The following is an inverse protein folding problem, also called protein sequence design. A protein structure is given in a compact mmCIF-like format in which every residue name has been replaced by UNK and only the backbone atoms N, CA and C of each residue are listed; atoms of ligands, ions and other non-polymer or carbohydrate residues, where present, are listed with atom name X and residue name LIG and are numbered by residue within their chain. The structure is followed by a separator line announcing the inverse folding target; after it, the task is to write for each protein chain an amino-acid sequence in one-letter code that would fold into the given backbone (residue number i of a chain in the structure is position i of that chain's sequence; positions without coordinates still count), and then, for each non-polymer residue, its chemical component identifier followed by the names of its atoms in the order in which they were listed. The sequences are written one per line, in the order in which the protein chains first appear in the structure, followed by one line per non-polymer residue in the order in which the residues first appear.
data_IF_885078129207
#
_entry.id   IF_885078129207
#
_cell.length_a   1.000
_cell.length_b   1.000
_cell.length_c   1.000
_cell.angle_alpha   90.00
_cell.angle_beta   90.00
_cell.angle_gamma   90.00
#
_symmetry.space_group_name_H-M   'P 1'
#
loop_
_entity.id
_entity.type
_entity.pdbx_description
1 polymer ?
#
# COMPACT_ATOMS: atom_id res chain seq x y z
N UNK A 1 55.98 5.18 -5.46
CA UNK A 1 54.59 5.79 -4.80
C UNK A 1 54.16 5.50 -6.10
N UNK A 2 52.65 5.64 -6.31
CA UNK A 2 51.91 5.22 -7.24
C UNK A 2 51.48 3.65 -7.53
N UNK A 3 50.48 2.92 -7.24
CA UNK A 3 49.95 2.16 -7.71
C UNK A 3 48.04 2.24 -7.68
N UNK A 4 47.90 2.41 -8.84
CA UNK A 4 46.50 2.95 -8.26
C UNK A 4 45.28 1.78 -9.23
N UNK A 5 44.80 1.47 -8.34
CA UNK A 5 43.98 0.43 -7.98
C UNK A 5 42.51 0.37 -8.79
N UNK A 6 42.30 0.39 -10.36
CA UNK A 6 41.01 0.60 -10.91
C UNK A 6 40.04 -0.42 -10.47
N UNK A 7 39.00 -0.21 -9.58
CA UNK A 7 38.24 -1.53 -9.65
C UNK A 7 36.99 -1.04 -10.14
N UNK A 8 36.98 -1.35 -11.82
CA UNK A 8 35.92 -1.14 -12.43
C UNK A 8 34.54 -2.19 -12.08
N UNK A 9 33.47 -1.82 -11.91
CA UNK A 9 32.31 -2.38 -11.74
C UNK A 9 31.86 -2.90 -12.90
N UNK A 10 31.06 -3.90 -12.70
CA UNK A 10 29.65 -4.68 -13.35
C UNK A 10 30.23 -6.06 -13.56
N UNK A 11 29.92 -7.29 -12.83
CA UNK A 11 29.11 -8.28 -12.79
C UNK A 11 27.97 -8.34 -13.01
N UNK A 12 27.03 -8.51 -13.35
CA UNK A 12 25.59 -8.90 -13.26
C UNK A 12 25.14 -9.33 -14.19
N UNK A 13 25.25 -10.32 -14.71
CA UNK A 13 25.32 -10.87 -15.71
C UNK A 13 23.63 -12.03 -15.15
N UNK A 14 22.53 -11.28 -15.15
CA UNK A 14 21.01 -12.07 -14.80
C UNK A 14 21.00 -12.41 -16.23
N UNK A 15 20.82 -14.06 -15.74
CA UNK A 15 20.20 -15.27 -16.56
C UNK A 15 18.29 -14.82 -16.81
N UNK A 16 17.91 -13.88 -17.85
CA UNK A 16 16.87 -14.17 -17.69
C UNK A 16 15.98 -15.96 -18.82
N UNK A 17 15.67 -16.45 -17.93
CA UNK A 17 14.81 -18.07 -18.76
C UNK A 17 13.87 -17.72 -19.20
N UNK A 18 13.71 -17.28 -20.37
CA UNK A 18 12.68 -17.48 -20.88
C UNK A 18 12.10 -18.66 -20.89
N UNK A 19 11.14 -18.94 -20.34
CA UNK A 19 10.21 -20.55 -20.51
C UNK A 19 8.57 -19.99 -21.80
N UNK A 20 8.99 -20.71 -22.97
CA UNK A 20 7.83 -20.53 -23.82
C UNK A 20 7.58 -22.15 -24.24
N UNK A 21 6.54 -22.67 -24.98
CA UNK A 21 4.98 -22.61 -24.83
C UNK A 21 3.88 -23.71 -24.03
N UNK A 22 3.24 -22.88 -23.88
CA UNK A 22 1.78 -23.96 -24.17
C UNK A 22 1.32 -25.33 -24.89
N UNK A 23 1.26 -25.91 -23.58
CA UNK A 23 0.78 -27.63 -23.52
C UNK A 23 -0.92 -27.14 -24.39
N UNK A 24 -1.14 -27.51 -25.49
CA UNK A 24 -2.94 -28.26 -25.65
C UNK A 24 -3.94 -27.76 -24.92
N UNK A 25 -4.68 -26.66 -25.79
CA UNK A 25 -6.36 -27.16 -26.19
C UNK A 25 -6.67 -28.80 -26.17
N UNK A 26 -7.01 -29.04 -24.74
CA UNK A 26 -8.53 -30.71 -25.20
C UNK A 26 -9.43 -29.68 -24.34
N UNK A 27 -10.64 -29.51 -25.21
CA UNK A 27 -11.83 -29.39 -25.08
C UNK A 27 -12.72 -30.69 -24.85
N UNK A 28 -12.39 -31.52 -23.50
CA UNK A 28 -13.70 -32.47 -23.77
C UNK A 28 -14.39 -31.93 -22.30
N UNK A 29 -15.85 -31.16 -23.05
CA UNK A 29 -16.78 -30.97 -21.86
C UNK A 29 -17.74 -32.27 -21.46
N UNK A 30 -16.71 -32.83 -20.50
CA UNK A 30 -17.92 -34.09 -19.80
C UNK A 30 -18.74 -33.43 -18.86
N UNK A 31 -20.16 -33.49 -19.24
CA UNK A 31 -20.78 -33.25 -18.24
C UNK A 31 -20.70 -34.15 -16.66
N UNK A 32 -20.58 -33.24 -15.73
CA UNK A 32 -20.18 -33.39 -14.27
C UNK A 32 -21.40 -32.90 -13.37
N UNK A 33 -22.22 -33.84 -13.05
CA UNK A 33 -23.07 -33.36 -12.54
C UNK A 33 -23.54 -32.26 -10.98
N UNK A 34 -24.07 -30.88 -10.69
CA UNK A 34 -23.82 -29.91 -9.86
C UNK A 34 -23.75 -30.88 -8.62
N UNK A 35 -22.53 -30.81 -7.90
CA UNK A 35 -22.55 -31.38 -6.64
C UNK A 35 -22.40 -29.97 -5.97
N UNK A 36 -23.73 -29.82 -5.01
CA UNK A 36 -24.24 -29.06 -4.24
C UNK A 36 -23.31 -28.98 -3.28
N UNK A 37 -22.95 -27.97 -2.35
CA UNK A 37 -22.18 -28.08 -1.21
C UNK A 37 -21.04 -27.26 -0.89
N UNK A 38 -20.51 -26.28 -0.83
CA UNK A 38 -19.39 -25.66 -0.28
C UNK A 38 -20.17 -24.72 0.39
N UNK A 39 -20.47 -25.61 1.75
CA UNK A 39 -21.02 -25.30 3.23
C UNK A 39 -19.84 -24.30 3.91
N UNK A 40 -19.83 -23.37 3.87
CA UNK A 40 -18.90 -22.50 4.11
C UNK A 40 -18.57 -22.10 6.12
N UNK A 41 -18.13 -23.31 6.43
CA UNK A 41 -17.77 -22.96 8.03
C UNK A 41 -17.20 -21.61 8.08
N UNK A 42 -18.48 -21.30 9.06
CA UNK A 42 -17.97 -19.93 9.59
C UNK A 42 -16.93 -20.07 10.83
N UNK A 43 -15.97 -19.50 9.88
CA UNK A 43 -14.31 -19.13 10.35
C UNK A 43 -14.75 -18.92 12.03
N UNK A 44 -14.13 -19.82 12.72
CA UNK A 44 -14.00 -19.29 14.20
C UNK A 44 -12.91 -17.75 14.13
N UNK A 45 -13.73 -16.71 14.98
CA UNK A 45 -12.51 -15.84 14.93
C UNK A 45 -11.10 -15.80 15.54
N UNK A 46 -9.72 -16.23 14.84
CA UNK A 46 -8.54 -16.78 15.69
C UNK A 46 -8.88 -15.18 16.81
N UNK A 47 -7.77 -15.40 17.54
CA UNK A 47 -7.49 -14.57 18.58
C UNK A 47 -6.43 -13.67 18.45
N UNK A 48 -6.59 -12.12 18.64
CA UNK A 48 -5.63 -11.15 18.09
C UNK A 48 -3.92 -11.53 18.59
N UNK A 49 -3.13 -11.46 17.35
CA UNK A 49 -2.02 -12.30 16.99
C UNK A 49 -1.19 -11.11 18.23
N UNK A 50 -0.12 -11.56 18.59
CA UNK A 50 1.02 -10.42 19.46
C UNK A 50 1.44 -9.33 18.69
N UNK A 51 2.14 -8.36 19.56
CA UNK A 51 2.52 -7.04 18.70
C UNK A 51 3.56 -7.38 17.83
N UNK A 52 3.50 -7.11 16.84
CA UNK A 52 4.92 -7.50 15.82
C UNK A 52 6.29 -7.28 16.34
N UNK A 53 6.31 -6.18 17.20
CA UNK A 53 7.42 -5.22 17.75
C UNK A 53 7.23 -5.32 19.18
N UNK A 54 8.17 -5.86 19.91
CA UNK A 54 8.69 -6.00 21.42
C UNK A 54 9.12 -4.93 21.99
N UNK A 55 8.07 -4.58 22.93
CA UNK A 55 7.98 -3.08 24.13
C UNK A 55 10.02 -2.92 24.63
N UNK A 56 10.26 -4.28 24.95
CA UNK A 56 11.85 -4.23 25.31
C UNK A 56 12.83 -4.29 24.66
N UNK A 57 12.39 -4.13 23.77
CA UNK A 57 13.87 -3.60 22.51
C UNK A 57 14.25 -2.03 22.57
N UNK A 58 15.60 -2.13 22.67
CA UNK A 58 16.16 -0.28 22.44
C UNK A 58 15.51 -0.07 21.54
N UNK A 59 15.49 1.63 21.81
CA UNK A 59 14.01 2.20 21.41
C UNK A 59 15.40 3.82 20.40
N UNK A 60 14.77 3.88 18.97
CA UNK A 60 15.16 5.31 18.53
C UNK A 60 14.64 6.18 17.93
N UNK A 61 14.22 7.43 18.10
CA UNK A 61 13.31 8.47 17.94
C UNK A 61 13.85 9.01 16.45
N UNK A 62 13.22 8.91 15.85
CA UNK A 62 13.51 9.88 13.78
C UNK A 62 12.44 10.84 13.70
N UNK A 63 12.85 11.93 13.91
CA UNK A 63 11.64 13.38 13.72
C UNK A 63 11.87 13.35 12.13
N UNK A 64 11.11 13.55 10.94
CA UNK A 64 10.97 13.52 10.19
C UNK A 64 10.37 15.33 9.67
N UNK A 65 10.76 15.83 10.13
CA UNK A 65 10.24 17.52 9.90
C UNK A 65 10.41 17.99 8.41
N UNK A 66 9.51 18.58 7.79
CA UNK A 66 9.67 19.34 6.38
C UNK A 66 10.56 20.27 6.71
N UNK A 67 11.11 20.63 5.37
CA UNK A 67 12.47 21.51 5.52
C UNK A 67 12.00 23.11 5.42
N UNK A 68 10.48 23.08 4.86
CA UNK A 68 9.84 24.52 4.95
C UNK A 68 9.28 25.13 6.20
N UNK A 69 8.82 23.84 7.32
CA UNK A 69 8.52 23.87 8.78
C UNK A 69 9.50 24.43 9.31
N UNK A 70 10.95 23.70 8.94
CA UNK A 70 12.01 23.91 9.90
C UNK A 70 12.45 25.57 9.58
N UNK A 71 12.45 26.25 7.99
CA UNK A 71 12.55 27.49 7.82
C UNK A 71 11.64 28.15 8.45
N UNK A 72 10.52 28.14 8.55
CA UNK A 72 9.74 28.93 8.87
C UNK A 72 8.40 28.76 9.86
N UNK A 73 8.95 28.28 10.95
CA UNK A 73 8.18 27.35 12.51
C UNK A 73 6.79 28.47 12.58
N UNK A 74 7.14 29.03 12.61
CA UNK A 74 5.63 30.44 13.16
C UNK A 74 4.46 30.45 11.88
N UNK A 75 5.61 30.00 10.33
CA UNK A 75 4.02 30.12 9.68
C UNK A 75 3.26 28.99 9.42
N UNK A 76 3.71 28.19 10.20
CA UNK A 76 2.79 26.73 10.41
C UNK A 76 2.18 26.27 11.24
N UNK A 77 1.48 25.75 11.80
CA UNK A 77 0.37 24.93 13.22
C UNK A 77 0.62 23.73 12.77
N UNK A 78 0.78 22.84 14.08
CA UNK A 78 0.88 21.55 13.86
C UNK A 78 -0.33 20.70 14.01
N UNK A 79 -0.89 20.34 13.24
CA UNK A 79 -2.16 19.23 13.19
C UNK A 79 -2.15 17.49 14.03
N UNK A 80 -1.37 17.52 13.49
CA UNK A 80 -1.02 15.80 14.13
C UNK A 80 0.50 15.43 13.71
N UNK A 81 0.28 14.06 14.45
CA UNK A 81 1.72 13.11 14.12
C UNK A 81 1.11 11.69 13.51
N UNK A 82 2.25 11.28 12.47
CA UNK A 82 2.19 9.96 11.90
C UNK A 82 3.62 9.10 12.77
N UNK A 83 3.15 8.36 13.66
CA UNK A 83 4.33 7.43 14.01
C UNK A 83 4.27 6.45 13.29
N UNK A 84 5.24 5.77 12.89
CA UNK A 84 5.31 4.19 12.94
C UNK A 84 6.79 3.88 13.27
N UNK A 85 6.17 2.57 13.78
CA UNK A 85 7.49 1.75 14.69
C UNK A 85 7.71 0.87 13.63
N UNK A 86 9.01 0.77 13.65
CA UNK A 86 9.74 -0.65 12.72
C UNK A 86 10.56 -0.92 13.48
N UNK A 87 11.25 -2.47 13.21
CA UNK A 87 12.35 -3.20 13.57
C UNK A 87 13.85 -3.09 12.90
N UNK A 88 14.90 -2.46 13.53
CA UNK A 88 15.66 -1.93 12.16
C UNK A 88 16.64 -3.48 13.01
N UNK A 89 17.60 -3.96 12.36
CA UNK A 89 18.24 -4.75 12.24
C UNK A 89 20.22 -4.17 12.46
N UNK A 90 20.71 -4.32 13.29
CA UNK A 90 22.12 -4.02 13.27
C UNK A 90 22.83 -5.28 13.72
N UNK A 91 23.72 -5.76 12.83
CA UNK A 91 24.74 -6.83 13.39
C UNK A 91 24.78 -7.27 14.65
N UNK A 92 24.38 -8.35 14.92
CA UNK A 92 24.17 -8.82 16.69
C UNK A 92 22.73 -8.51 17.30
N UNK A 93 22.57 -7.55 16.93
CA UNK A 93 20.59 -7.39 17.47
C UNK A 93 19.53 -6.38 16.68
N UNK A 94 18.36 -6.40 17.85
CA UNK A 94 17.03 -5.78 16.68
C UNK A 94 17.13 -4.59 17.92
N UNK A 95 16.70 -3.50 17.32
CA UNK A 95 16.54 -2.22 17.97
C UNK A 95 15.02 -1.73 17.22
N UNK A 96 14.26 -1.45 17.73
CA UNK A 96 13.41 -0.43 17.62
C UNK A 96 13.15 1.05 17.26
N UNK A 97 13.55 0.57 15.83
CA UNK A 97 13.34 2.57 14.93
C UNK A 97 11.78 3.18 15.12
N UNK A 98 11.30 4.75 16.02
CA UNK A 98 10.08 5.28 15.90
C UNK A 98 10.48 6.53 15.24
N UNK A 99 9.61 6.26 13.61
CA UNK A 99 9.54 7.31 12.94
C UNK A 99 8.44 8.46 13.19
N UNK A 100 8.76 9.83 13.03
CA UNK A 100 7.64 10.91 13.57
C UNK A 100 7.53 11.56 12.44
N UNK A 101 6.58 11.70 11.79
CA UNK A 101 6.20 13.02 11.13
C UNK A 101 5.55 13.49 11.68
N UNK A 102 5.33 15.11 11.29
CA UNK A 102 4.73 15.69 11.57
C UNK A 102 3.89 16.25 10.81
N UNK A 103 2.58 16.04 10.59
CA UNK A 103 1.68 16.96 9.65
C UNK A 103 1.81 18.42 10.05
N UNK A 104 2.25 19.06 9.31
CA UNK A 104 1.65 20.50 9.40
C UNK A 104 0.80 21.29 8.56
N UNK A 105 -0.31 22.38 9.18
CA UNK A 105 -0.80 22.97 7.92
C UNK A 105 0.12 24.28 7.99
N UNK A 106 -0.21 25.39 6.60
CA UNK A 106 0.00 26.59 6.57
C UNK A 106 -0.98 27.37 7.78
N UNK A 107 -0.26 28.79 8.20
CA UNK A 107 -1.69 29.49 9.10
C UNK A 107 -2.39 30.46 8.21
N UNK A 108 -1.57 30.96 6.81
CA UNK A 108 -2.17 31.80 5.97
C UNK A 108 -2.89 31.83 5.32
N UNK A 109 -3.48 30.32 5.02
CA UNK A 109 -4.82 30.07 4.26
C UNK A 109 -5.93 28.98 5.06
N UNK A 110 -6.72 29.45 5.55
CA UNK A 110 -7.94 28.80 6.08
C UNK A 110 -8.08 27.31 4.99
N UNK A 111 -8.61 26.28 5.44
CA UNK A 111 -8.87 24.99 4.38
C UNK A 111 -9.99 25.49 3.79
N UNK A 112 -10.26 25.68 2.96
CA UNK A 112 -11.30 25.97 1.71
C UNK A 112 -11.43 24.29 1.06
N UNK A 113 -11.36 23.54 1.98
CA UNK A 113 -11.80 21.94 1.41
C UNK A 113 -13.11 22.57 1.16
N UNK A 114 -13.76 22.35 -0.24
CA UNK A 114 -15.16 22.29 -0.41
C UNK A 114 -15.80 20.87 -0.34
N UNK A 115 -16.58 20.80 0.67
CA UNK A 115 -17.02 19.19 1.16
C UNK A 115 -17.49 18.31 -0.63
N UNK A 116 -16.96 17.45 0.15
CA UNK A 116 -16.64 15.77 -1.10
C UNK A 116 -18.31 15.98 -1.38
N UNK A 117 -18.27 16.41 -2.68
CA UNK A 117 -20.11 16.28 -3.30
C UNK A 117 -19.99 14.63 -3.27
N UNK A 118 -20.81 14.07 -3.09
CA UNK A 118 -21.30 12.56 -3.86
C UNK A 118 -21.34 12.81 -5.25
N UNK A 119 -20.74 12.38 -6.32
CA UNK A 119 -21.31 12.43 -7.50
C UNK A 119 -22.15 11.60 -7.69
N UNK A 120 -22.97 12.43 -8.49
CA UNK A 120 -24.31 11.79 -8.68
C UNK A 120 -24.23 10.46 -9.78
N UNK A 121 -24.67 9.40 -9.34
CA UNK A 121 -24.51 8.40 -10.20
C UNK A 121 -25.43 8.39 -11.66
N UNK A 122 -24.37 8.42 -12.40
CA UNK A 122 -25.22 8.38 -13.98
C UNK A 122 -25.72 7.12 -13.83
N UNK A 123 -27.44 7.44 -14.64
CA UNK A 123 -28.32 6.38 -14.75
C UNK A 123 -27.31 5.81 -15.97
N UNK A 124 -27.26 4.80 -16.11
CA UNK A 124 -27.07 3.82 -17.71
C UNK A 124 -28.74 3.34 -17.83
N UNK A 125 -28.44 4.00 -19.19
CA UNK A 125 -29.43 3.18 -20.07
C UNK A 125 -30.71 3.98 -19.97
N UNK A 126 -31.09 5.03 -20.97
CA UNK A 126 -32.46 5.57 -21.66
C UNK A 126 -33.75 4.13 -21.86
N UNK A 127 -34.07 4.11 -21.44
CA UNK A 127 -35.19 2.92 -21.70
C UNK A 127 -36.05 3.85 -22.77
N UNK A 128 -35.31 2.74 -24.44
CA UNK A 128 -35.89 2.78 -25.60
C UNK A 128 -37.62 2.45 -25.35
N UNK A 129 -38.85 3.71 -25.00
CA UNK A 129 -39.87 3.10 -25.18
C UNK A 129 -40.10 2.51 -26.64
N UNK A 130 -40.51 1.28 -26.84
CA UNK A 130 -41.23 0.97 -28.07
C UNK A 130 -42.51 1.07 -27.60
N UNK A 131 -43.31 2.44 -28.74
CA UNK A 131 -44.53 2.42 -28.94
C UNK A 131 -44.69 1.16 -29.82
N UNK A 132 -45.61 0.06 -29.26
CA UNK A 132 -46.29 -1.17 -29.80
C UNK A 132 -47.44 -0.54 -30.17
N UNK A 133 -48.04 0.18 -31.58
CA UNK A 133 -49.34 0.25 -32.19
C UNK A 133 -49.18 -1.04 -32.58
N UNK A 134 -50.29 -1.72 -31.92
CA UNK A 134 -51.30 -2.73 -32.15
C UNK A 134 -52.36 -1.97 -33.50
N UNK A 135 -52.64 -3.29 -34.10
CA UNK A 135 -53.02 -3.40 -35.15
C UNK A 135 -54.50 -4.31 -34.95
#
# INVERSE_FOLDING_TARGET
MKLSILRSSSCYSGRITQKKPEAANLSEKGDVPAAETSSHQKTQRKSPRAPRISEHLPFIEHILDHPEVLAEPEAWRRIGEEVREQLDYQRGYFRRLRLVRGKFRSQRQPAGHAPNRPTPCKPSGSLHRYSGTHC
#
